data_IF_991262012760
#
_entry.id   IF_991262012760
#
_cell.length_a   1.000
_cell.length_b   1.000
_cell.length_c   1.000
_cell.angle_alpha   90.00
_cell.angle_beta   90.00
_cell.angle_gamma   90.00
#
_symmetry.space_group_name_H-M   'P 1'
#
loop_
_entity.id
_entity.type
_entity.pdbx_description
1 polymer ?
#
# COMPACT_ATOMS: atom_id res chain seq x y z
N UNK A 1 23.97 -4.89 31.12
CA UNK A 1 24.86 -3.56 31.13
C UNK A 1 23.75 -3.37 29.97
N UNK A 2 23.89 -1.70 29.91
CA UNK A 2 23.30 -1.20 28.81
C UNK A 2 24.66 -0.37 28.25
N UNK A 3 25.11 0.04 26.79
CA UNK A 3 25.77 0.77 26.16
C UNK A 3 25.10 1.20 25.00
N UNK A 4 25.17 2.97 25.03
CA UNK A 4 24.90 4.21 24.08
C UNK A 4 26.12 3.94 23.27
N UNK A 5 25.60 3.31 21.64
CA UNK A 5 26.66 3.86 20.59
C UNK A 5 26.26 4.88 20.04
N UNK A 6 26.55 6.06 20.09
CA UNK A 6 26.81 7.74 19.63
C UNK A 6 26.93 7.41 18.45
N UNK A 7 25.91 7.52 17.27
CA UNK A 7 26.55 8.32 15.89
C UNK A 7 26.49 9.57 15.21
N UNK A 8 25.75 10.28 16.26
CA UNK A 8 25.90 12.18 16.26
C UNK A 8 26.93 12.61 16.87
N UNK A 9 26.89 13.64 16.48
CA UNK A 9 27.79 14.88 17.55
C UNK A 9 27.77 15.31 18.70
N UNK A 10 26.25 15.27 19.17
CA UNK A 10 25.62 15.62 20.54
C UNK A 10 24.43 14.40 21.30
N UNK A 11 24.58 14.31 22.43
CA UNK A 11 23.44 13.84 23.37
C UNK A 11 22.58 14.90 24.06
N UNK A 12 21.54 14.54 24.47
CA UNK A 12 20.30 15.20 25.18
C UNK A 12 21.44 14.96 26.82
N UNK A 13 21.82 15.80 27.15
CA UNK A 13 22.99 16.20 28.19
C UNK A 13 22.80 15.74 29.47
N UNK A 14 21.02 16.09 29.41
CA UNK A 14 20.02 15.50 31.34
C UNK A 14 20.39 14.00 31.15
N UNK A 15 19.52 13.16 29.93
CA UNK A 15 19.30 11.88 29.82
C UNK A 15 20.82 11.06 29.59
N UNK A 16 21.46 11.64 28.94
CA UNK A 16 23.31 11.37 28.91
C UNK A 16 23.57 10.81 30.40
N UNK A 17 23.61 12.11 31.12
CA UNK A 17 24.15 12.38 32.67
C UNK A 17 23.10 11.22 33.72
N UNK A 18 22.32 11.01 32.97
CA UNK A 18 21.38 9.67 33.99
C UNK A 18 21.62 8.43 33.46
N UNK A 19 22.05 8.07 32.02
CA UNK A 19 22.04 6.58 31.75
C UNK A 19 23.54 6.43 32.41
N UNK A 20 24.95 7.53 33.03
CA UNK A 20 25.88 7.11 32.94
C UNK A 20 25.91 6.84 34.28
N UNK A 21 25.26 7.49 35.01
CA UNK A 21 25.02 7.35 37.17
C UNK A 21 24.49 6.21 37.15
N UNK A 22 23.59 5.72 36.01
CA UNK A 22 23.06 4.23 36.02
C UNK A 22 23.91 3.20 35.74
N UNK A 23 25.07 3.49 35.51
CA UNK A 23 26.34 2.44 34.90
C UNK A 23 26.01 2.14 33.44
N UNK A 24 25.18 2.89 33.03
CA UNK A 24 25.62 2.90 31.33
C UNK A 24 26.83 3.21 30.65
N UNK A 25 27.20 2.73 29.88
CA UNK A 25 28.82 2.82 29.07
C UNK A 25 28.19 3.84 27.58
N UNK A 26 29.44 4.68 26.94
CA UNK A 26 29.06 5.04 25.79
C UNK A 26 30.24 4.48 24.96
N UNK A 27 29.93 4.03 23.81
CA UNK A 27 30.72 4.40 22.64
C UNK A 27 30.43 5.20 21.17
N UNK A 28 31.51 6.31 21.47
CA UNK A 28 31.29 7.53 20.50
C UNK A 28 31.90 7.14 19.33
N UNK A 29 31.50 7.20 17.96
CA UNK A 29 31.77 7.00 16.83
C UNK A 29 32.26 7.97 15.77
N UNK A 30 31.40 9.38 16.25
CA UNK A 30 32.02 10.35 15.14
C UNK A 30 32.93 11.05 15.96
N UNK A 31 34.55 11.17 15.18
CA UNK A 31 35.42 12.06 15.91
C UNK A 31 35.21 13.20 16.06
N UNK A 32 34.18 13.83 15.82
CA UNK A 32 33.83 15.75 16.00
C UNK A 32 33.00 15.81 16.52
N UNK A 33 32.55 14.58 17.46
CA UNK A 33 31.29 14.55 18.70
C UNK A 33 31.96 15.21 19.68
N UNK A 34 31.22 15.99 20.56
CA UNK A 34 31.25 16.81 21.50
C UNK A 34 30.65 16.49 22.82
N UNK A 35 30.61 15.17 22.96
CA UNK A 35 29.93 14.36 24.23
C UNK A 35 30.85 15.20 25.98
N UNK A 36 30.34 15.12 26.84
CA UNK A 36 31.01 15.56 27.74
C UNK A 36 31.69 13.70 28.44
N UNK A 37 33.02 14.09 28.61
CA UNK A 37 33.95 12.96 29.44
C UNK A 37 33.70 11.82 28.31
N UNK A 38 33.48 11.81 27.06
CA UNK A 38 34.46 11.10 26.10
C UNK A 38 35.35 11.34 25.16
N UNK A 39 36.10 10.54 24.58
CA UNK A 39 37.25 10.97 23.93
C UNK A 39 36.68 11.27 22.45
N UNK A 40 37.14 12.65 21.77
CA UNK A 40 37.11 13.18 20.54
C UNK A 40 38.76 13.28 19.91
N UNK A 41 38.36 13.69 18.54
CA UNK A 41 39.26 13.65 17.72
C UNK A 41 40.52 12.93 17.64
N UNK A 42 39.94 11.37 17.54
CA UNK A 42 40.88 10.59 17.49
C UNK A 42 40.81 10.20 15.52
N UNK A 43 41.67 9.40 15.36
CA UNK A 43 42.18 9.09 13.78
C UNK A 43 41.49 8.49 12.90
N UNK A 44 41.21 8.45 11.94
CA UNK A 44 40.34 7.52 11.18
C UNK A 44 40.55 6.02 11.31
N UNK A 45 41.54 5.55 11.67
CA UNK A 45 42.08 4.19 12.24
C UNK A 45 41.09 3.76 13.27
N UNK A 46 41.03 4.76 14.43
CA UNK A 46 40.49 4.51 15.61
C UNK A 46 39.26 4.37 15.64
N UNK A 47 38.68 5.18 14.49
CA UNK A 47 37.20 5.01 14.02
C UNK A 47 36.96 4.23 13.61
N UNK A 48 37.84 3.21 12.45
CA UNK A 48 37.01 2.10 11.95
C UNK A 48 37.22 0.84 13.09
N UNK A 49 38.28 0.48 14.17
CA UNK A 49 38.45 0.06 15.41
C UNK A 49 37.17 0.21 16.23
N UNK A 50 36.81 1.16 16.44
CA UNK A 50 35.41 1.70 16.85
C UNK A 50 34.11 1.25 16.30
N UNK A 51 34.31 1.52 15.40
CA UNK A 51 33.00 1.14 14.33
C UNK A 51 32.80 -1.03 14.54
N UNK A 52 33.82 -1.38 14.16
CA UNK A 52 34.05 -2.96 14.56
C UNK A 52 33.30 -2.91 15.97
N UNK A 53 34.01 -2.27 16.81
CA UNK A 53 33.40 -2.47 18.09
C UNK A 53 32.36 -2.57 18.37
N UNK A 54 31.58 -1.32 17.75
CA UNK A 54 30.07 -1.15 17.81
C UNK A 54 29.15 -2.24 17.45
N UNK A 55 29.89 -2.82 15.83
CA UNK A 55 29.03 -4.04 15.54
C UNK A 55 29.27 -5.40 16.37
N UNK A 56 30.10 -5.51 16.92
CA UNK A 56 30.55 -6.67 17.65
C UNK A 56 29.27 -6.50 18.87
N UNK A 57 29.50 -5.03 19.11
CA UNK A 57 28.43 -4.73 20.75
C UNK A 57 26.88 -4.98 20.03
N UNK A 58 26.52 -4.93 19.15
CA UNK A 58 25.37 -4.55 18.53
C UNK A 58 25.14 -6.25 18.45
N UNK A 59 25.61 -6.94 17.51
CA UNK A 59 25.44 -8.09 17.61
C UNK A 59 25.56 -9.23 18.52
N UNK A 60 25.82 -8.81 19.97
CA UNK A 60 25.91 -9.57 20.97
C UNK A 60 24.41 -9.37 21.44
N UNK A 61 23.82 -8.22 21.15
CA UNK A 61 23.05 -7.32 22.29
C UNK A 61 21.65 -8.37 22.08
N UNK A 62 20.94 -8.37 23.45
CA UNK A 62 19.40 -9.11 23.72
C UNK A 62 18.65 -7.88 22.72
N UNK A 63 18.86 -7.10 23.15
CA UNK A 63 18.00 -5.97 22.13
C UNK A 63 18.75 -4.78 22.12
N UNK A 64 18.43 -4.61 20.89
CA UNK A 64 18.91 -3.00 19.82
C UNK A 64 17.65 -2.04 19.70
N UNK A 65 17.86 -0.90 20.53
CA UNK A 65 17.27 0.40 20.52
C UNK A 65 17.56 1.30 19.11
N UNK A 66 16.99 1.26 18.57
CA UNK A 66 17.27 1.55 17.58
C UNK A 66 16.38 4.06 17.59
N UNK A 67 16.90 4.34 17.63
CA UNK A 67 16.85 5.90 17.78
C UNK A 67 18.22 7.07 17.39
N UNK A 68 18.97 6.57 16.18
CA UNK A 68 19.35 7.09 15.76
C UNK A 68 18.79 8.57 14.61
N UNK A 69 17.69 8.49 14.27
CA UNK A 69 16.61 9.53 13.71
C UNK A 69 15.69 9.14 14.49
N UNK A 70 14.78 11.11 13.93
CA UNK A 70 13.71 10.99 14.64
C UNK A 70 12.70 11.71 13.33
N UNK A 71 11.67 12.01 13.47
CA UNK A 71 10.91 13.37 12.49
C UNK A 71 11.72 13.89 11.78
N UNK A 72 11.46 14.59 10.58
CA UNK A 72 12.62 15.67 10.37
C UNK A 72 13.63 15.26 9.48
N UNK A 73 14.05 14.38 9.46
CA UNK A 73 14.87 13.76 8.67
C UNK A 73 14.36 13.50 7.16
N UNK A 74 14.63 14.07 5.79
CA UNK A 74 14.36 13.82 4.41
C UNK A 74 15.33 12.94 4.00
N UNK A 75 14.71 11.76 3.57
CA UNK A 75 15.56 10.67 2.41
C UNK A 75 16.39 10.00 3.79
N UNK A 76 17.16 8.87 2.87
CA UNK A 76 17.75 8.10 3.50
C UNK A 76 18.95 8.31 4.10
N UNK A 77 19.33 7.38 5.20
CA UNK A 77 20.44 8.21 6.33
C UNK A 77 21.91 8.09 5.83
N UNK A 78 22.80 8.77 6.10
CA UNK A 78 24.26 9.15 5.51
C UNK A 78 24.98 9.10 6.47
N UNK A 79 26.12 8.89 6.29
CA UNK A 79 27.43 8.29 7.00
C UNK A 79 27.45 7.64 8.14
N UNK A 80 27.88 7.62 9.24
CA UNK A 80 27.58 6.80 10.58
C UNK A 80 26.55 5.91 10.45
N UNK A 81 25.31 6.41 10.78
CA UNK A 81 23.78 5.55 10.87
C UNK A 81 23.51 4.91 9.42
N UNK A 82 24.15 5.32 8.28
CA UNK A 82 23.94 4.64 7.16
C UNK A 82 24.77 3.09 7.39
N UNK A 83 26.51 3.93 7.43
CA UNK A 83 27.29 2.75 7.50
C UNK A 83 26.81 1.56 8.67
N UNK A 84 25.68 1.68 9.96
CA UNK A 84 25.29 0.70 11.03
C UNK A 84 24.35 -0.04 10.04
N UNK A 85 23.10 0.69 9.31
CA UNK A 85 22.18 0.32 9.16
C UNK A 85 22.49 -0.46 7.97
N UNK A 86 23.29 -0.48 7.25
CA UNK A 86 23.93 -1.54 5.59
C UNK A 86 24.25 -2.39 6.10
N UNK A 87 25.07 -2.65 7.53
CA UNK A 87 26.01 -3.85 8.07
C UNK A 87 25.02 -4.71 8.58
N UNK A 88 23.84 -3.79 9.39
CA UNK A 88 23.10 -4.46 9.77
C UNK A 88 21.40 -5.07 9.52
N UNK A 89 20.76 -4.31 8.44
CA UNK A 89 19.73 -4.50 8.10
C UNK A 89 20.41 -4.35 6.52
N UNK A 90 18.85 -3.93 5.94
CA UNK A 90 18.45 -4.01 4.65
C UNK A 90 18.95 -2.41 3.53
N UNK A 91 18.85 -2.38 2.69
CA UNK A 91 19.49 -1.54 1.67
C UNK A 91 18.36 -1.22 0.61
N UNK A 92 17.14 -0.20 1.25
CA UNK A 92 15.89 -0.04 0.38
C UNK A 92 14.98 -1.57 0.00
N UNK A 93 15.56 -2.37 0.19
CA UNK A 93 14.59 -3.83 -0.13
C UNK A 93 13.67 -3.75 0.85
N UNK A 94 12.61 -4.56 0.81
CA UNK A 94 11.60 -4.44 1.85
C UNK A 94 12.03 -6.21 2.31
N UNK A 95 11.40 -6.26 3.87
CA UNK A 95 11.48 -7.46 4.33
C UNK A 95 10.91 -8.97 3.78
N UNK A 96 11.85 -9.48 3.74
CA UNK A 96 11.16 -11.30 3.04
C UNK A 96 9.95 -11.14 3.61
N UNK A 97 9.73 -11.15 5.52
CA UNK A 97 8.21 -11.50 5.64
C UNK A 97 8.48 -10.29 6.85
N UNK A 98 6.95 -10.60 6.93
CA UNK A 98 6.95 -9.36 8.21
C UNK A 98 7.37 -9.56 9.60
N UNK A 99 7.42 -9.10 10.67
CA UNK A 99 8.22 -9.55 11.74
C UNK A 99 7.41 -10.70 12.47
N UNK A 100 8.17 -12.14 12.52
CA UNK A 100 7.40 -13.01 12.81
C UNK A 100 7.25 -12.78 14.40
N UNK A 101 5.90 -14.19 14.27
CA UNK A 101 5.52 -14.43 15.92
C UNK A 101 6.72 -15.00 16.52
N UNK A 102 6.10 -14.12 18.03
CA UNK A 102 7.60 -14.52 18.94
C UNK A 102 8.30 -15.69 18.74
N UNK A 103 7.20 -17.03 18.63
CA UNK A 103 7.31 -18.17 18.55
C UNK A 103 8.17 -18.76 17.43
N UNK A 104 8.36 -17.89 16.51
CA UNK A 104 8.85 -18.25 15.38
C UNK A 104 10.39 -17.75 15.20
N UNK A 105 10.60 -17.22 16.03
CA UNK A 105 11.74 -16.27 16.65
C UNK A 105 13.21 -17.60 16.15
N UNK A 106 14.19 -17.94 15.11
CA UNK A 106 15.15 -18.21 15.76
C UNK A 106 16.17 -17.08 15.83
N UNK A 107 16.99 -16.77 16.76
CA UNK A 107 17.66 -16.40 17.65
C UNK A 107 19.00 -15.80 16.89
N UNK A 108 19.05 -15.38 15.58
CA UNK A 108 20.67 -15.00 15.59
C UNK A 108 20.51 -13.65 15.49
N UNK A 109 19.43 -12.76 15.62
CA UNK A 109 20.19 -11.30 16.15
C UNK A 109 19.69 -10.51 17.51
N UNK A 110 19.87 -9.21 17.54
CA UNK A 110 19.13 -8.61 18.32
C UNK A 110 17.34 -8.11 18.43
N UNK A 111 16.54 -8.67 19.26
CA UNK A 111 15.40 -8.05 18.98
C UNK A 111 15.76 -6.10 19.10
N UNK A 112 15.25 -5.89 17.75
CA UNK A 112 15.44 -4.52 17.55
C UNK A 112 13.97 -3.89 17.92
N UNK A 113 14.46 -3.03 18.76
CA UNK A 113 12.68 -1.84 19.26
C UNK A 113 13.33 -0.74 18.36
N UNK A 114 12.32 0.07 17.76
CA UNK A 114 12.33 1.10 16.82
C UNK A 114 11.47 2.05 17.77
N UNK A 115 12.18 3.55 17.73
CA UNK A 115 11.39 4.86 18.82
C UNK A 115 11.05 5.64 17.33
N UNK A 116 9.54 6.02 17.97
CA UNK A 116 8.98 6.71 17.02
C UNK A 116 9.24 6.22 15.85
N UNK A 117 9.86 5.60 14.95
CA UNK A 117 9.70 4.80 13.54
C UNK A 117 11.13 4.40 13.36
N UNK A 118 11.43 3.04 12.59
CA UNK A 118 12.81 2.78 12.33
C UNK A 118 13.52 4.08 11.76
N UNK A 119 14.97 4.00 11.98
CA UNK A 119 15.95 4.75 11.68
C UNK A 119 15.71 4.64 9.90
N UNK A 120 15.66 5.69 8.88
CA UNK A 120 16.09 5.59 7.80
C UNK A 120 14.96 5.54 6.57
N UNK A 121 13.81 5.16 7.20
CA UNK A 121 12.31 4.72 6.73
C UNK A 121 11.95 6.25 6.28
N UNK A 122 11.11 6.75 5.40
CA UNK A 122 10.39 7.73 4.64
C UNK A 122 9.18 8.03 5.54
N UNK A 123 9.35 9.06 6.83
CA UNK A 123 8.55 8.89 7.79
C UNK A 123 6.89 9.68 6.97
N UNK A 124 7.08 10.58 5.86
CA UNK A 124 5.82 11.15 5.51
C UNK A 124 5.28 10.54 4.41
N UNK A 125 6.09 9.52 3.31
CA UNK A 125 5.97 9.17 2.28
C UNK A 125 6.05 7.73 2.11
N UNK A 126 6.43 6.75 3.37
CA UNK A 126 6.35 5.33 3.70
C UNK A 126 7.48 4.87 2.59
N UNK A 127 8.49 5.16 2.02
CA UNK A 127 9.89 5.18 1.18
C UNK A 127 10.68 4.61 1.96
N UNK A 128 11.43 3.64 1.56
CA UNK A 128 12.46 3.24 1.76
C UNK A 128 14.01 3.20 0.86
N UNK A 129 14.39 4.75 1.49
CA UNK A 129 15.38 5.71 0.99
C UNK A 129 16.73 4.99 0.72
N UNK A 130 16.67 3.84 1.57
CA UNK A 130 17.95 3.33 1.48
C UNK A 130 18.68 2.59 2.69
N UNK A 131 19.41 2.45 3.70
CA UNK A 131 19.75 1.54 4.26
C UNK A 131 18.81 1.84 5.43
N UNK A 132 18.50 0.78 6.31
CA UNK A 132 17.29 1.02 7.93
C UNK A 132 17.86 -0.65 8.17
N UNK A 133 17.47 -0.61 9.23
CA UNK A 133 17.26 -1.39 10.53
C UNK A 133 15.88 -2.15 10.25
N UNK A 134 15.07 -3.06 10.30
CA UNK A 134 13.71 -3.61 10.26
C UNK A 134 13.43 -3.79 11.64
N UNK A 135 12.80 -3.34 12.35
CA UNK A 135 12.32 -3.23 13.72
C UNK A 135 11.37 -4.20 13.77
N UNK A 136 11.41 -5.32 15.07
CA UNK A 136 10.80 -6.30 15.68
C UNK A 136 9.30 -5.77 16.48
N UNK A 137 9.64 -4.28 16.69
CA UNK A 137 8.55 -3.73 17.40
C UNK A 137 8.82 -1.96 17.33
N UNK A 138 7.46 -1.09 16.89
CA UNK A 138 8.25 -0.08 17.10
C UNK A 138 6.83 0.61 18.03
N UNK A 139 8.17 1.97 18.77
CA UNK A 139 7.04 2.67 20.26
C UNK A 139 7.17 3.81 19.22
N UNK A 140 5.93 4.24 19.04
CA UNK A 140 5.51 5.81 18.27
C UNK A 140 4.81 6.36 19.35
N UNK A 141 4.52 7.76 18.73
CA UNK A 141 4.62 8.87 20.17
C UNK A 141 3.56 10.08 19.60
N UNK A 142 2.78 10.30 20.34
CA UNK A 142 1.51 10.95 20.02
C UNK A 142 0.90 10.52 19.10
N UNK A 143 1.11 10.87 17.83
CA UNK A 143 0.67 10.37 16.64
C UNK A 143 0.81 9.34 15.72
N UNK A 144 -0.24 8.76 15.21
CA UNK A 144 0.75 8.09 14.04
C UNK A 144 1.08 8.66 12.89
N UNK A 145 2.34 7.86 12.35
CA UNK A 145 3.20 8.96 11.14
C UNK A 145 2.83 8.23 9.89
N UNK A 146 2.72 8.61 8.90
CA UNK A 146 1.76 8.07 7.64
C UNK A 146 3.20 6.50 7.22
N UNK A 147 4.88 6.51 7.47
CA UNK A 147 5.39 5.70 7.28
C UNK A 147 5.06 4.02 8.35
N UNK A 148 4.03 4.31 9.31
CA UNK A 148 3.25 3.29 10.38
C UNK A 148 2.12 2.51 9.18
N UNK A 149 1.47 3.43 7.93
CA UNK A 149 0.67 2.76 7.78
C UNK A 149 0.87 2.57 5.90
N UNK A 150 1.47 3.46 5.24
CA UNK A 150 2.21 3.32 4.14
C UNK A 150 2.96 2.43 3.71
N UNK A 151 3.13 1.33 2.60
CA UNK A 151 3.75 0.42 2.21
C UNK A 151 5.14 1.63 1.45
N UNK A 152 6.27 0.94 1.37
CA UNK A 152 6.95 -0.61 1.77
C UNK A 152 7.17 -0.30 3.41
N UNK A 153 7.15 1.06 3.84
CA UNK A 153 7.59 1.02 4.89
C UNK A 153 7.32 0.67 6.55
N UNK A 154 5.49 0.68 6.34
CA UNK A 154 4.78 -0.08 7.30
C UNK A 154 5.27 -1.51 7.63
N UNK A 155 6.20 -2.50 6.61
CA UNK A 155 7.07 -3.31 6.52
C UNK A 155 7.94 -3.49 7.04
N UNK A 156 8.48 -2.50 7.71
CA UNK A 156 9.60 -1.94 8.65
C UNK A 156 9.52 -2.49 9.70
N UNK A 157 8.06 -1.85 10.07
CA UNK A 157 7.61 -1.36 11.51
C UNK A 157 7.34 -2.73 12.73
N UNK A 158 7.25 -4.07 12.43
CA UNK A 158 6.70 -5.18 13.00
C UNK A 158 5.66 -4.70 14.05
N UNK A 159 5.91 -5.03 15.36
CA UNK A 159 4.74 -4.25 16.00
C UNK A 159 4.04 -3.37 16.70
N UNK A 160 3.54 -2.84 16.21
CA UNK A 160 3.62 -1.16 16.46
C UNK A 160 2.79 -0.72 17.88
N UNK A 161 2.98 -0.15 18.64
CA UNK A 161 2.50 0.82 19.54
C UNK A 161 2.31 2.15 19.67
N UNK A 162 1.42 2.57 19.87
CA UNK A 162 1.18 3.97 20.27
C UNK A 162 1.79 4.46 21.65
N UNK A 163 2.06 5.43 21.53
CA UNK A 163 1.96 5.91 23.25
C UNK A 163 1.48 7.34 23.00
N UNK A 164 0.16 7.24 23.24
CA UNK A 164 -0.83 8.75 23.34
C UNK A 164 -0.08 9.88 24.28
N UNK A 165 0.03 11.20 24.10
CA UNK A 165 -0.23 11.87 24.99
C UNK A 165 -0.65 12.98 25.31
N UNK A 166 -1.58 12.74 24.66
CA UNK A 166 -3.24 13.59 24.64
C UNK A 166 -3.36 14.80 23.82
N UNK A 167 -2.51 14.64 22.67
CA UNK A 167 -2.58 15.80 21.64
C UNK A 167 -3.74 15.89 21.05
N UNK A 168 -4.53 17.08 20.84
CA UNK A 168 -5.65 17.02 19.95
C UNK A 168 -5.24 17.57 18.47
N UNK A 169 -5.60 16.30 17.87
CA UNK A 169 -5.37 15.96 16.42
C UNK A 169 -6.74 16.29 15.54
N UNK A 170 -7.83 16.61 16.27
CA UNK A 170 -9.01 15.92 15.51
C UNK A 170 -9.33 17.01 14.55
N UNK A 171 -8.74 18.48 14.22
CA UNK A 171 -8.75 19.34 13.65
C UNK A 171 -7.58 19.10 12.35
N UNK A 172 -6.60 18.09 12.51
CA UNK A 172 -5.98 17.76 11.60
C UNK A 172 -6.15 16.90 10.47
N UNK A 173 -6.08 17.39 9.00
CA UNK A 173 -6.37 16.17 8.05
C UNK A 173 -5.58 15.14 8.36
N UNK A 174 -5.90 13.89 8.00
CA UNK A 174 -5.02 12.44 7.74
C UNK A 174 -4.36 12.88 6.59
N UNK A 175 -3.03 12.51 6.94
CA UNK A 175 -2.21 11.90 5.38
C UNK A 175 -3.27 10.48 4.40
N UNK A 176 -3.27 9.96 5.58
CA UNK A 176 -4.42 8.48 5.18
C UNK A 176 -4.85 8.01 6.44
N UNK A 177 -5.92 7.39 6.11
CA UNK A 177 -6.62 6.85 6.52
C UNK A 177 -6.58 5.01 6.91
N UNK A 178 -6.81 4.13 7.72
CA UNK A 178 -6.99 2.81 7.65
C UNK A 178 -8.54 2.66 8.08
N UNK A 179 -9.04 1.51 6.68
CA UNK A 179 -10.43 1.34 6.95
C UNK A 179 -10.59 0.06 8.03
N UNK A 180 -11.13 0.02 9.41
CA UNK A 180 -10.58 -0.58 10.34
C UNK A 180 -12.27 -1.44 10.54
N UNK A 181 -12.26 -2.53 11.24
CA UNK A 181 -13.63 -3.83 11.39
C UNK A 181 -14.86 -2.76 11.77
N UNK A 182 -14.35 -1.27 12.32
CA UNK A 182 -16.02 -0.64 12.54
C UNK A 182 -16.67 0.34 11.44
N UNK A 183 -15.13 0.74 10.70
CA UNK A 183 -15.55 1.60 9.25
C UNK A 183 -16.21 0.61 8.43
N UNK A 184 -15.55 -0.12 8.42
CA UNK A 184 -16.34 -1.74 8.06
C UNK A 184 -17.71 -1.99 7.61
N UNK A 185 -17.56 -2.09 9.06
CA UNK A 185 -19.07 -2.53 9.62
C UNK A 185 -20.35 -1.76 9.00
N UNK A 186 -19.92 -0.39 9.36
CA UNK A 186 -20.51 0.84 8.94
C UNK A 186 -20.96 1.00 7.38
N UNK A 187 -20.21 0.53 6.34
CA UNK A 187 -20.50 0.46 5.06
C UNK A 187 -21.31 -0.74 4.45
N UNK A 188 -21.36 -1.95 5.66
CA UNK A 188 -22.20 -2.83 5.16
C UNK A 188 -23.84 -2.35 5.47
N UNK A 189 -24.94 -2.39 4.98
CA UNK A 189 -26.13 -2.40 4.41
C UNK A 189 -26.32 -3.69 4.41
N UNK A 190 -27.47 -3.69 5.80
CA UNK A 190 -28.05 -4.78 6.43
C UNK A 190 -29.78 -4.88 5.55
N UNK A 191 -30.07 -5.88 5.39
CA UNK A 191 -31.34 -6.41 4.37
C UNK A 191 -32.45 -5.73 5.68
N UNK A 192 -33.10 -5.07 5.00
CA UNK A 192 -34.70 -4.39 5.30
C UNK A 192 -36.05 -5.47 5.48
N UNK A 193 -36.93 -5.12 6.61
CA UNK A 193 -38.16 -6.01 5.92
C UNK A 193 -38.94 -5.42 4.65
N UNK A 194 -38.86 -4.42 4.33
CA UNK A 194 -38.96 -3.80 3.13
C UNK A 194 -38.42 -4.25 1.33
N UNK A 195 -37.55 -4.83 1.74
CA UNK A 195 -36.10 -4.92 0.80
C UNK A 195 -36.68 -6.38 -0.23
N UNK A 196 -36.49 -6.13 -1.77
CA UNK A 196 -36.45 -7.08 -2.53
C UNK A 196 -35.06 -7.55 -3.20
N UNK A 197 -35.50 -8.40 -4.12
CA UNK A 197 -34.15 -8.28 -5.28
C UNK A 197 -33.70 -7.28 -5.95
N UNK A 198 -34.40 -5.98 -6.03
CA UNK A 198 -34.17 -5.00 -6.84
C UNK A 198 -33.87 -3.82 -6.36
N UNK A 199 -34.41 -3.53 -4.54
CA UNK A 199 -33.63 -2.76 -4.10
C UNK A 199 -32.40 -2.90 -3.40
N UNK A 200 -32.36 -4.11 -3.24
CA UNK A 200 -31.37 -4.60 -2.98
C UNK A 200 -29.77 -4.12 -4.36
N UNK A 201 -30.13 -3.96 -5.22
CA UNK A 201 -29.35 -3.63 -6.28
C UNK A 201 -29.09 -5.47 -6.69
N UNK A 202 -28.91 -5.02 -8.14
CA UNK A 202 -28.26 -6.06 -9.24
C UNK A 202 -27.00 -5.60 -9.89
N UNK A 203 -26.17 -6.99 -9.63
CA UNK A 203 -24.74 -6.60 -10.19
C UNK A 203 -24.32 -7.41 -11.72
N UNK A 204 -23.92 -6.73 -12.77
CA UNK A 204 -23.88 -7.71 -13.88
C UNK A 204 -22.67 -7.75 -13.90
N UNK A 205 -21.90 -9.01 -14.18
CA UNK A 205 -20.90 -9.86 -14.06
C UNK A 205 -20.45 -9.91 -15.92
N UNK A 206 -19.21 -9.38 -16.82
CA UNK A 206 -18.69 -10.00 -17.62
C UNK A 206 -17.31 -10.63 -17.39
N UNK A 207 -17.15 -11.65 -16.71
CA UNK A 207 -16.12 -12.62 -16.05
C UNK A 207 -15.86 -13.56 -16.93
N UNK A 208 -14.27 -14.13 -16.75
CA UNK A 208 -14.24 -15.20 -17.49
C UNK A 208 -14.31 -15.23 -18.68
N UNK A 209 -13.99 -16.60 -19.17
CA UNK A 209 -13.80 -16.59 -20.77
C UNK A 209 -13.40 -17.77 -21.13
N UNK A 210 -13.78 -18.70 -22.00
CA UNK A 210 -13.30 -19.92 -22.52
C UNK A 210 -12.12 -20.60 -22.05
N UNK A 211 -10.75 -19.38 -21.88
CA UNK A 211 -9.90 -19.66 -21.65
C UNK A 211 -9.71 -20.19 -19.74
N UNK A 212 -10.54 -19.10 -19.06
CA UNK A 212 -10.26 -18.94 -17.55
C UNK A 212 -11.78 -18.98 -17.11
N UNK A 213 -12.78 -19.99 -17.58
CA UNK A 213 -14.02 -19.83 -16.86
C UNK A 213 -13.85 -20.41 -15.55
N UNK A 214 -13.72 -20.53 -14.60
CA UNK A 214 -13.57 -20.72 -13.19
C UNK A 214 -13.58 -19.58 -13.09
N UNK A 215 -12.87 -18.43 -13.31
CA UNK A 215 -13.36 -17.32 -12.98
C UNK A 215 -14.68 -16.48 -12.79
N UNK A 216 -15.26 -17.06 -13.58
CA UNK A 216 -16.83 -16.43 -13.49
C UNK A 216 -17.62 -17.42 -12.29
N UNK A 217 -16.83 -18.09 -12.24
CA UNK A 217 -18.03 -19.25 -10.92
C UNK A 217 -17.16 -18.31 -9.70
N UNK A 218 -15.82 -17.98 -9.81
CA UNK A 218 -15.62 -17.18 -8.27
C UNK A 218 -16.28 -16.01 -7.90
N UNK A 219 -16.18 -14.80 -9.65
CA UNK A 219 -16.76 -13.75 -8.96
C UNK A 219 -18.29 -13.79 -8.85
N UNK A 220 -19.23 -14.94 -9.10
CA UNK A 220 -20.44 -14.96 -8.98
C UNK A 220 -20.91 -15.79 -7.84
N UNK A 221 -19.54 -16.32 -6.89
CA UNK A 221 -19.85 -16.50 -5.79
C UNK A 221 -19.49 -15.48 -4.88
N UNK A 222 -18.50 -14.81 -5.55
CA UNK A 222 -17.97 -13.35 -4.26
C UNK A 222 -19.13 -12.34 -4.39
N UNK A 223 -19.79 -11.99 -5.55
CA UNK A 223 -20.99 -11.26 -5.76
C UNK A 223 -22.11 -11.70 -4.69
N UNK A 224 -22.61 -13.31 -4.67
CA UNK A 224 -23.57 -13.19 -4.29
C UNK A 224 -23.58 -13.49 -2.75
N UNK A 225 -22.06 -12.94 -2.18
CA UNK A 225 -22.31 -12.93 -0.69
C UNK A 225 -21.97 -11.43 -0.43
N UNK A 226 -21.66 -10.90 -1.59
CA UNK A 226 -21.23 -9.33 -0.78
C UNK A 226 -23.08 -8.48 -0.73
N UNK A 227 -23.96 -9.13 -0.21
CA UNK A 227 -25.95 -8.73 -0.03
C UNK A 227 -26.42 -7.78 -0.83
N UNK A 228 -25.72 -8.43 -2.41
CA UNK A 228 -26.60 -7.66 -3.93
C UNK A 228 -27.87 -8.50 -3.35
N UNK A 229 -29.43 -8.04 -4.32
CA UNK A 229 -30.56 -8.79 -4.40
C UNK A 229 -29.97 -9.77 -5.48
N UNK A 230 -29.26 -9.58 -6.48
CA UNK A 230 -29.86 -10.45 -7.84
C UNK A 230 -28.23 -10.24 -8.66
N UNK A 231 -27.51 -11.48 -8.67
CA UNK A 231 -26.59 -11.83 -9.99
C UNK A 231 -27.18 -12.07 -11.15
N UNK A 232 -26.13 -11.25 -12.10
CA UNK A 232 -26.85 -11.12 -13.67
C UNK A 232 -25.53 -11.89 -13.85
N UNK A 233 -25.41 -12.69 -14.81
CA UNK A 233 -23.81 -13.06 -15.63
C UNK A 233 -23.85 -12.97 -16.88
N UNK A 234 -23.39 -12.42 -17.66
CA UNK A 234 -22.42 -12.52 -19.40
C UNK A 234 -21.75 -13.16 -19.46
N UNK A 235 -21.54 -14.14 -20.58
CA UNK A 235 -20.51 -15.18 -20.58
C UNK A 235 -19.98 -15.70 -21.93
N UNK A 236 -19.06 -16.76 -21.73
CA UNK A 236 -19.42 -18.09 -23.05
C UNK A 236 -20.16 -19.40 -22.18
N UNK A 237 -20.65 -20.03 -23.03
CA UNK A 237 -21.49 -21.16 -22.77
C UNK A 237 -20.97 -22.28 -21.83
N UNK A 238 -19.76 -22.42 -21.65
CA UNK A 238 -19.12 -23.40 -21.16
C UNK A 238 -19.02 -22.27 -19.60
N UNK A 239 -18.73 -20.81 -19.29
CA UNK A 239 -19.14 -20.65 -18.03
C UNK A 239 -20.09 -20.44 -17.31
N UNK A 240 -21.07 -19.99 -18.37
CA UNK A 240 -22.69 -20.27 -17.49
C UNK A 240 -22.62 -21.30 -17.53
N UNK A 241 -23.11 -22.45 -17.94
CA UNK A 241 -22.95 -23.77 -17.30
C UNK A 241 -22.26 -24.15 -15.91
N UNK A 242 -20.68 -23.71 -15.54
CA UNK A 242 -20.50 -23.77 -14.19
C UNK A 242 -20.95 -23.06 -13.54
N UNK A 243 -21.26 -21.68 -13.76
CA UNK A 243 -22.23 -20.66 -12.68
C UNK A 243 -22.84 -21.37 -12.12
N UNK A 244 -23.95 -21.85 -13.27
CA UNK A 244 -25.46 -22.21 -12.93
C UNK A 244 -25.45 -23.61 -12.09
N UNK A 245 -24.49 -24.63 -12.43
CA UNK A 245 -23.96 -25.43 -11.35
C UNK A 245 -23.49 -25.22 -10.03
N UNK A 246 -22.65 -23.92 -9.93
CA UNK A 246 -22.26 -23.27 -8.56
C UNK A 246 -22.86 -22.83 -8.22
N UNK A 247 -23.85 -21.61 -8.45
CA UNK A 247 -24.51 -20.77 -8.46
C UNK A 247 -25.87 -20.88 -8.62
N UNK A 248 -27.31 -21.77 -8.84
CA UNK A 248 -28.41 -21.60 -9.72
C UNK A 248 -29.19 -21.06 -9.90
N UNK A 249 -29.28 -19.92 -8.30
CA UNK A 249 -29.71 -18.62 -8.45
C UNK A 249 -28.90 -17.23 -9.46
N UNK A 250 -27.93 -17.63 -10.04
CA UNK A 250 -27.60 -16.49 -10.55
C UNK A 250 -28.27 -16.58 -12.21
N UNK A 251 -28.48 -15.30 -12.71
CA UNK A 251 -29.25 -14.84 -13.80
C UNK A 251 -28.52 -14.54 -15.10
N UNK A 252 -28.88 -15.46 -16.10
CA UNK A 252 -27.94 -15.72 -17.28
C UNK A 252 -28.47 -14.53 -18.17
N UNK A 253 -27.58 -14.28 -18.92
CA UNK A 253 -27.97 -12.97 -20.10
C UNK A 253 -28.23 -11.69 -19.82
N UNK A 254 -28.35 -10.62 -20.78
CA UNK A 254 -28.99 -9.53 -20.45
C UNK A 254 -29.68 -8.95 -19.79
N UNK A 255 -30.05 -7.70 -19.20
CA UNK A 255 -31.12 -7.29 -18.63
C UNK A 255 -30.41 -5.97 -17.64
N UNK A 256 -31.44 -4.84 -16.46
CA UNK A 256 -31.45 -4.33 -16.05
C UNK A 256 -30.09 -4.45 -15.25
N UNK A 257 -29.14 -3.71 -15.30
CA UNK A 257 -28.13 -3.74 -13.70
C UNK A 257 -27.87 -2.21 -13.16
N UNK A 258 -27.59 -2.25 -11.56
CA UNK A 258 -27.70 -1.11 -11.15
C UNK A 258 -25.53 -0.79 -10.90
N UNK A 259 -25.05 -2.00 -11.07
CA UNK A 259 -23.45 -1.95 -10.80
C UNK A 259 -22.84 -2.76 -12.23
N UNK A 260 -21.60 -2.90 -12.01
CA UNK A 260 -20.81 -3.97 -13.19
C UNK A 260 -19.78 -4.40 -12.38
N UNK A 261 -19.26 -5.75 -12.87
CA UNK A 261 -18.04 -6.34 -12.40
C UNK A 261 -17.48 -7.01 -14.08
N UNK A 262 -16.44 -6.21 -14.28
CA UNK A 262 -15.85 -6.78 -15.33
C UNK A 262 -14.09 -7.18 -15.49
N UNK A 263 -13.64 -8.31 -16.47
CA UNK A 263 -12.53 -8.32 -16.76
C UNK A 263 -11.73 -9.51 -15.49
N UNK A 264 -12.14 -10.04 -14.76
CA UNK A 264 -11.64 -11.22 -13.93
C UNK A 264 -11.22 -12.20 -14.67
N UNK A 265 -10.29 -12.69 -15.27
CA UNK A 265 -10.14 -14.07 -15.82
C UNK A 265 -11.02 -13.86 -17.45
N UNK A 266 -10.38 -12.53 -17.60
CA UNK A 266 -10.58 -11.87 -18.99
C UNK A 266 -9.01 -12.00 -19.65
N UNK A 267 -8.86 -12.43 -21.09
CA UNK A 267 -7.31 -12.22 -21.17
C UNK A 267 -6.99 -10.96 -21.79
N UNK A 268 -5.63 -10.33 -21.20
CA UNK A 268 -5.02 -9.27 -21.67
C UNK A 268 -4.80 -9.23 -23.21
N UNK A 269 -4.36 -7.77 -23.85
CA UNK A 269 -4.20 -7.82 -24.97
C UNK A 269 -3.32 -8.68 -25.58
N UNK A 270 -1.77 -9.02 -25.13
CA UNK A 270 -0.89 -9.85 -25.28
C UNK A 270 -1.74 -11.49 -24.92
N UNK A 271 -2.33 -11.86 -24.26
CA UNK A 271 -2.84 -13.29 -24.29
C UNK A 271 -3.47 -13.54 -24.91
N UNK A 272 -4.37 -12.25 -26.33
CA UNK A 272 -5.53 -12.52 -27.19
C UNK A 272 -5.08 -11.65 -27.96
N UNK A 273 -3.83 -12.20 -29.01
CA UNK A 273 -3.28 -11.17 -30.18
C UNK A 273 -4.36 -11.14 -31.52
N UNK A 274 -5.24 -12.39 -31.17
CA UNK A 274 -6.17 -12.05 -32.66
C UNK A 274 -7.22 -11.83 -32.29
N UNK A 275 -7.66 -11.17 -30.89
CA UNK A 275 -8.62 -10.24 -30.83
C UNK A 275 -10.16 -10.99 -30.65
N UNK A 276 -10.23 -11.43 -30.43
CA UNK A 276 -11.54 -12.99 -30.94
C UNK A 276 -12.35 -13.40 -29.77
N UNK A 277 -11.76 -13.06 -28.29
CA UNK A 277 -12.11 -12.87 -26.95
C UNK A 277 -13.82 -12.18 -26.64
N UNK A 278 -14.65 -13.12 -27.05
CA UNK A 278 -15.58 -12.22 -26.95
C UNK A 278 -16.00 -11.52 -25.89
N UNK A 279 -15.64 -11.74 -24.56
CA UNK A 279 -15.92 -11.16 -23.45
C UNK A 279 -15.06 -9.57 -23.65
N UNK A 280 -13.73 -9.44 -24.21
CA UNK A 280 -12.75 -8.55 -24.26
C UNK A 280 -13.98 -7.64 -25.17
N UNK A 281 -14.11 -8.00 -26.88
CA UNK A 281 -15.01 -7.04 -27.26
C UNK A 281 -16.59 -6.54 -26.16
N UNK A 282 -17.43 -7.55 -25.77
CA UNK A 282 -18.16 -7.28 -24.76
C UNK A 282 -17.95 -6.26 -23.42
N UNK A 283 -16.76 -6.04 -23.23
CA UNK A 283 -16.41 -4.89 -22.17
C UNK A 283 -16.09 -4.11 -23.11
N UNK A 284 -15.28 -3.87 -24.31
CA UNK A 284 -14.90 -3.11 -24.61
C UNK A 284 -15.50 -1.77 -24.81
N UNK A 285 -16.89 -2.48 -25.32
CA UNK A 285 -18.11 -2.19 -25.57
C UNK A 285 -18.89 -1.60 -24.96
N UNK A 286 -18.80 -2.14 -23.22
CA UNK A 286 -19.16 -1.32 -22.36
C UNK A 286 -18.69 -0.13 -21.85
N UNK A 287 -17.28 0.07 -21.80
CA UNK A 287 -16.28 0.66 -21.19
C UNK A 287 -16.16 2.32 -22.27
N UNK A 288 -16.84 2.35 -23.50
CA UNK A 288 -16.89 3.25 -24.07
C UNK A 288 -18.19 4.17 -23.92
N UNK A 289 -18.99 3.64 -22.44
CA UNK A 289 -20.20 4.27 -22.10
C UNK A 289 -19.38 5.14 -21.00
N UNK A 290 -18.42 5.02 -20.45
CA UNK A 290 -17.54 5.49 -19.36
C UNK A 290 -16.68 6.45 -19.60
N UNK A 291 -16.15 7.01 -20.88
CA UNK A 291 -15.33 7.36 -21.24
C UNK A 291 -15.85 9.19 -21.38
N UNK A 292 -14.97 9.81 -20.70
CA UNK A 292 -15.61 11.04 -20.03
C UNK A 292 -14.80 11.83 -20.85
N UNK A 293 -14.04 11.82 -22.24
CA UNK A 293 -13.41 12.57 -22.95
C UNK A 293 -12.25 13.34 -22.11
N UNK A 294 -11.46 14.36 -23.47
CA UNK A 294 -10.26 14.92 -22.58
C UNK A 294 -11.49 16.72 -22.18
N UNK A 295 -10.40 16.90 -21.42
CA UNK A 295 -11.46 18.14 -20.09
C UNK A 295 -10.91 19.45 -21.28
N UNK A 296 -10.59 19.42 -22.41
CA UNK A 296 -10.13 20.34 -22.91
C UNK A 296 -10.48 20.49 -24.62
N UNK A 297 -11.69 19.55 -24.83
CA UNK A 297 -12.00 19.71 -26.20
C UNK A 297 -12.24 21.35 -26.96
N UNK A 298 -11.01 21.82 -27.82
CA UNK A 298 -11.33 22.91 -28.57
C UNK A 298 -12.01 23.51 -28.95
N UNK A 299 -13.88 22.94 -29.18
CA UNK A 299 -14.70 23.50 -29.36
C UNK A 299 -15.77 24.36 -28.52
N UNK A 300 -15.49 24.33 -26.90
CA UNK A 300 -16.15 24.32 -26.04
C UNK A 300 -17.64 24.29 -25.94
N UNK A 301 -18.41 23.13 -26.43
CA UNK A 301 -19.42 22.01 -26.50
C UNK A 301 -18.84 21.26 -25.13
N UNK A 302 -19.18 21.25 -24.12
CA UNK A 302 -19.55 20.51 -23.02
C UNK A 302 -20.28 19.02 -23.87
N UNK A 303 -19.63 18.23 -24.15
CA UNK A 303 -20.34 16.77 -24.37
C UNK A 303 -21.33 16.73 -23.49
N UNK A 304 -22.34 16.27 -24.17
CA UNK A 304 -23.62 15.48 -23.35
C UNK A 304 -22.79 14.30 -23.41
N UNK A 305 -22.51 13.80 -21.71
CA UNK A 305 -21.33 12.79 -21.64
C UNK A 305 -22.14 12.40 -19.96
N UNK A 306 -22.85 11.14 -20.97
CA UNK A 306 -24.05 10.03 -20.56
C UNK A 306 -22.74 9.36 -19.47
N UNK A 307 -21.43 9.64 -18.95
CA UNK A 307 -20.23 9.02 -18.52
C UNK A 307 -21.04 8.45 -17.08
N UNK A 308 -20.76 10.12 -16.74
CA UNK A 308 -21.30 10.37 -15.33
C UNK A 308 -21.95 9.77 -14.58
N UNK A 309 -23.37 9.43 -15.67
CA UNK A 309 -24.78 8.54 -15.30
C UNK A 309 -25.12 7.16 -15.65
N UNK A 310 -23.48 6.56 -15.96
CA UNK A 310 -23.31 5.50 -15.85
C UNK A 310 -23.50 4.50 -14.78
N UNK A 311 -24.07 3.35 -14.27
CA UNK A 311 -23.77 2.89 -13.00
C UNK A 311 -22.29 2.31 -12.98
N UNK A 312 -21.48 2.51 -11.29
CA UNK A 312 -20.67 2.13 -10.82
C UNK A 312 -20.27 0.78 -11.38
N UNK A 313 -18.71 0.61 -11.75
CA UNK A 313 -18.22 -0.08 -12.39
C UNK A 313 -16.79 -0.72 -11.64
N UNK A 314 -16.18 -1.93 -11.76
CA UNK A 314 -15.34 -2.55 -11.04
C UNK A 314 -14.30 -2.91 -11.96
N UNK A 315 -13.50 -2.62 -12.80
CA UNK A 315 -12.84 -3.03 -13.91
C UNK A 315 -11.40 -3.69 -13.11
N UNK A 316 -11.21 -5.09 -13.55
CA UNK A 316 -9.88 -5.58 -13.26
C UNK A 316 -9.45 -6.71 -14.56
N UNK A 317 -7.78 -6.65 -14.40
CA UNK A 317 -7.23 -8.04 -14.53
C UNK A 317 -7.38 -7.67 -16.18
N UNK A 318 -7.66 -8.39 -17.52
CA UNK A 318 -7.89 -7.78 -18.88
C UNK A 318 -8.59 -6.92 -19.33
N UNK A 319 -9.62 -6.42 -18.56
CA UNK A 319 -10.10 -5.15 -19.25
C UNK A 319 -9.92 -3.24 -18.86
N UNK A 320 -8.11 -3.56 -18.35
CA UNK A 320 -7.01 -2.67 -17.71
C UNK A 320 -6.79 -1.85 -19.09
N UNK A 321 -6.67 -3.00 -19.73
CA UNK A 321 -6.23 -2.59 -20.97
C UNK A 321 -7.18 -1.74 -21.85
N UNK A 322 -8.70 -1.99 -21.64
CA UNK A 322 -9.82 -1.06 -22.52
C UNK A 322 -10.07 -0.15 -21.61
N UNK A 323 -9.77 0.44 -20.79
CA UNK A 323 -10.29 1.49 -20.07
C UNK A 323 -9.89 2.75 -21.11
N UNK A 324 -10.94 3.64 -21.40
CA UNK A 324 -10.63 4.79 -21.70
C UNK A 324 -9.22 5.45 -20.99
N UNK A 325 -8.92 6.91 -21.54
CA UNK A 325 -7.51 7.38 -21.05
C UNK A 325 -8.64 8.32 -19.65
N UNK A 326 -9.67 8.98 -19.60
CA UNK A 326 -10.57 9.43 -18.80
C UNK A 326 -11.68 8.64 -18.86
N UNK A 327 -11.99 8.55 -17.40
CA UNK A 327 -13.19 7.99 -16.83
C UNK A 327 -14.00 8.59 -15.53
N UNK A 328 -14.91 8.65 -14.89
CA UNK A 328 -16.01 9.19 -13.92
C UNK A 328 -15.26 9.00 -12.64
N UNK A 329 -15.65 8.88 -11.32
CA UNK A 329 -15.12 8.71 -9.95
C UNK A 329 -15.77 7.21 -9.97
N UNK A 330 -16.74 6.82 -10.60
CA UNK A 330 -17.36 5.55 -10.24
C UNK A 330 -16.62 4.32 -10.83
N UNK A 331 -16.09 4.78 -11.38
CA UNK A 331 -15.47 3.21 -12.40
C UNK A 331 -14.04 3.45 -11.28
N UNK A 332 -14.23 1.78 -10.44
CA UNK A 332 -13.02 1.71 -9.60
C UNK A 332 -12.44 0.52 -10.62
N UNK A 333 -10.86 0.92 -10.92
CA UNK A 333 -9.78 -0.23 -11.00
C UNK A 333 -9.27 -0.30 -9.99
N UNK A 334 -9.01 -2.12 -10.41
CA UNK A 334 -7.92 -2.87 -9.26
C UNK A 334 -6.79 -3.72 -9.17
N UNK A 335 -6.22 -3.15 -9.95
CA UNK A 335 -4.70 -3.27 -10.48
C UNK A 335 -3.60 -3.84 -9.06
N UNK A 336 -3.06 -4.91 -9.90
CA UNK A 336 -1.86 -4.86 -9.20
C UNK A 336 -0.82 -4.47 -9.69
N UNK A 337 0.02 -4.41 -8.90
CA UNK A 337 1.20 -3.42 -9.59
C UNK A 337 2.31 -3.34 -10.98
N UNK A 338 1.64 -4.68 -11.46
CA UNK A 338 2.67 -4.95 -12.77
C UNK A 338 1.23 -4.32 -13.79
N UNK A 339 0.03 -4.37 -13.32
CA UNK A 339 -0.90 -4.20 -14.17
C UNK A 339 -0.93 -2.22 -13.86
N UNK A 340 -0.67 -1.92 -12.88
CA UNK A 340 -0.43 -0.58 -12.42
C UNK A 340 0.40 0.07 -13.25
N UNK A 341 2.09 -0.41 -13.38
CA UNK A 341 2.61 -0.03 -14.09
C UNK A 341 2.34 0.09 -15.63
N UNK A 342 1.96 -1.47 -16.50
CA UNK A 342 1.31 -1.03 -17.62
C UNK A 342 0.42 -0.02 -17.73
N UNK A 343 -0.64 0.52 -16.80
CA UNK A 343 -1.47 1.42 -16.98
C UNK A 343 -1.30 2.96 -17.12
N UNK A 344 -0.25 2.85 -16.23
CA UNK A 344 1.02 4.05 -16.65
C UNK A 344 1.85 4.33 -17.64
N UNK A 345 2.43 3.58 -17.82
CA UNK A 345 2.99 3.10 -19.26
C UNK A 345 1.96 3.94 -20.19
N UNK A 346 0.69 3.08 -20.84
CA UNK A 346 0.10 3.53 -21.61
C UNK A 346 -0.14 4.90 -21.88
N UNK A 347 -0.44 5.75 -20.41
CA UNK A 347 -0.81 6.70 -20.21
C UNK A 347 0.53 7.59 -20.48
N UNK A 348 1.83 7.24 -21.24
CA UNK A 348 3.08 8.38 -21.05
C UNK A 348 3.67 8.33 -20.12
N UNK A 349 3.89 7.61 -18.73
CA UNK A 349 4.32 7.69 -17.64
C UNK A 349 5.64 6.66 -17.75
N UNK A 350 6.84 7.21 -17.27
CA UNK A 350 8.45 6.30 -17.61
C UNK A 350 8.52 5.75 -15.93
N UNK A 351 6.90 4.65 -15.48
CA UNK A 351 7.33 3.74 -14.64
C UNK A 351 7.01 2.50 -14.81
N UNK A 352 8.12 1.65 -13.77
CA UNK A 352 7.93 0.37 -14.21
C UNK A 352 7.38 -0.81 -12.94
N UNK A 353 7.45 -1.82 -12.79
CA UNK A 353 6.78 -2.36 -11.54
C UNK A 353 7.66 -2.14 -10.13
N UNK A 354 8.84 -1.95 -10.45
CA UNK A 354 10.06 -1.82 -9.20
C UNK A 354 9.88 -0.24 -8.62
N UNK A 355 8.86 0.69 -9.51
CA UNK A 355 8.45 1.89 -9.23
C UNK A 355 7.67 2.10 -8.50
N UNK A 356 6.60 0.86 -8.67
CA UNK A 356 5.31 0.65 -8.23
C UNK A 356 5.27 0.36 -6.67
N UNK A 357 6.13 -0.66 -6.59
CA UNK A 357 6.49 -0.92 -5.46
C UNK A 357 7.36 -0.49 -4.31
N UNK A 358 8.04 0.78 -5.05
CA UNK A 358 9.04 1.81 -4.02
C UNK A 358 7.58 2.38 -3.84
N UNK A 359 7.02 2.86 -4.36
CA UNK A 359 6.23 4.28 -4.28
C UNK A 359 4.44 4.04 -4.77
N UNK A 360 4.23 2.72 -4.01
CA UNK A 360 2.80 2.74 -4.44
C UNK A 360 1.76 3.78 -4.18
N UNK A 361 1.66 3.96 -3.28
CA UNK A 361 1.05 5.66 -3.11
C UNK A 361 0.68 6.44 -4.06
N UNK A 362 2.07 7.13 -4.51
CA UNK A 362 2.54 7.95 -5.40
C UNK A 362 1.96 7.33 -7.04
N UNK A 363 2.42 6.35 -7.22
CA UNK A 363 2.02 5.70 -8.36
C UNK A 363 0.14 5.73 -8.63
N UNK A 364 -0.42 5.14 -7.52
CA UNK A 364 -1.87 4.67 -7.27
C UNK A 364 -2.83 6.36 -7.56
N UNK A 365 -1.77 7.26 -6.86
CA UNK A 365 -2.48 9.05 -6.93
C UNK A 365 -2.14 9.25 -8.05
N UNK A 366 -1.32 8.93 -9.31
CA UNK A 366 -0.63 9.59 -10.20
C UNK A 366 -1.69 8.63 -11.37
N UNK A 367 -2.03 7.73 -11.05
CA UNK A 367 -3.01 6.71 -12.15
C UNK A 367 -4.49 7.49 -12.13
N UNK A 368 -5.03 7.40 -10.72
CA UNK A 368 -6.23 8.35 -10.35
C UNK A 368 -6.53 9.89 -11.04
N UNK A 369 -5.23 10.63 -10.81
CA UNK A 369 -5.13 12.12 -11.24
C UNK A 369 -4.99 11.87 -13.07
N UNK A 370 -4.46 11.19 -13.87
CA UNK A 370 -4.48 10.88 -14.83
C UNK A 370 -5.45 9.93 -15.47
N UNK A 371 -6.49 9.26 -15.25
CA UNK A 371 -7.84 8.30 -15.36
C UNK A 371 -8.66 9.02 -14.74
N UNK A 372 -9.02 9.86 -13.36
CA UNK A 372 -10.19 10.18 -12.67
C UNK A 372 -10.80 8.67 -12.44
N UNK A 373 -10.15 7.39 -12.30
CA UNK A 373 -11.15 6.37 -11.76
C UNK A 373 -10.75 6.17 -10.39
N UNK A 374 -11.33 6.09 -9.61
CA UNK A 374 -11.26 5.31 -8.39
C UNK A 374 -10.01 4.20 -7.75
N UNK A 375 -8.75 3.79 -7.83
CA UNK A 375 -7.84 2.99 -7.61
C UNK A 375 -7.73 2.67 -6.42
N UNK A 376 -7.97 0.73 -7.14
CA UNK A 376 -7.72 -0.25 -5.37
C UNK A 376 -6.61 -0.23 -6.23
N UNK A 377 -5.17 -0.24 -5.37
CA UNK A 377 -4.30 -0.91 -5.48
C UNK A 377 -3.78 -2.15 -5.09
N UNK A 378 -3.78 -3.55 -5.43
CA UNK A 378 -3.56 -4.35 -4.73
C UNK A 378 -2.59 -4.89 -4.25
N UNK A 379 -2.30 -5.38 -3.14
CA UNK A 379 -0.96 -5.45 -2.57
C UNK A 379 -0.81 -6.19 -0.94
N UNK A 380 -0.15 -6.47 -0.19
CA UNK A 380 -0.17 -6.51 1.17
C UNK A 380 -0.51 -6.07 2.22
N UNK A 381 -0.35 -4.56 1.44
CA UNK A 381 -1.69 -3.28 1.97
C UNK A 381 -1.95 -2.60 0.71
N UNK A 382 -3.49 -3.06 0.73
CA UNK A 382 -4.47 -2.82 0.18
C UNK A 382 -4.32 -0.78 -0.25
N UNK A 383 -4.14 -0.10 -1.19
CA UNK A 383 -4.22 1.63 -1.20
C UNK A 383 -5.36 1.93 -2.55
N UNK A 384 -6.45 2.47 -1.03
CA UNK A 384 -7.58 3.11 -1.59
C UNK A 384 -7.04 4.28 -2.08
N UNK A 385 -7.72 4.85 -3.14
CA UNK A 385 -7.36 6.34 -4.01
C UNK A 385 -8.48 6.47 -4.39
N UNK A 386 -9.29 7.47 -4.26
CA UNK A 386 -10.32 8.11 -5.08
C UNK A 386 -10.58 10.00 -4.61
N UNK A 387 -11.51 10.55 -5.80
CA UNK A 387 -11.94 11.73 -5.16
C UNK A 387 -12.28 12.12 -3.46
N UNK A 388 -11.69 12.55 -2.60
CA UNK A 388 -12.44 13.45 -1.27
C UNK A 388 -13.61 13.69 -1.58
N UNK A 389 -14.80 13.20 -1.20
CA UNK A 389 -15.99 13.68 -1.12
C UNK A 389 -16.05 15.65 -0.20
N UNK A 390 -15.49 16.04 -1.41
CA UNK A 390 -15.57 17.88 -1.23
C UNK A 390 -17.12 18.27 -1.15
N UNK A 391 -17.57 19.16 0.04
CA UNK A 391 -17.94 19.84 0.37
C UNK A 391 -18.70 20.68 -0.87
#
# INVERSE_FOLDING_TARGET
SVTAVAVGRSLHESAFAAMVRAGGKVLVLDPRARIPGCASDFSAGEAGERFETALSIISRAHVLIDAMTGIGVEGGLRGIPAAIASSMGLDGAVPERPAAPEYERTRRFPMVVAVDAPSGVGIDDGTLPGAYIPADATVTFGAMKPCAMMPPACYAQGRLTLVDFGFDVDDAEPAVEMVDDETAGELVRLPRLTDSKYSRGVVGLVTGSARYPGAAVLTVKGASRANVGMVRYLGPQRAQDMVLAARPEAVLGKGHVQSWVVGSGVPGADDDPDGDDIQRETIGRLLRHYDAGEPDAPNGVEPENDAYDMPPIVVDAGALDLLPNRVPPQVLITPHAAELARLLQRLGEDVDVDDVLAEPWRCARRAHALTGATVLLKGAVTILVGEEDGE
#
